data_IF_770139026174
#
_entry.id   IF_770139026174
#
_cell.length_a   1.000
_cell.length_b   1.000
_cell.length_c   1.000
_cell.angle_alpha   90.00
_cell.angle_beta   90.00
_cell.angle_gamma   90.00
#
_symmetry.space_group_name_H-M   'P 1'
#
loop_
_entity.id
_entity.type
_entity.pdbx_description
1 polymer ?
#
# COMPACT_ATOMS: atom_id res chain seq x y z
N UNK A 1 21.38 -4.95 -14.31
CA UNK A 1 19.83 -3.76 -13.82
C UNK A 1 18.88 -3.66 -14.82
N UNK A 2 18.74 -3.65 -15.90
CA UNK A 2 17.60 -3.21 -16.56
C UNK A 2 16.56 -4.40 -16.17
N UNK A 3 16.65 -5.44 -15.49
CA UNK A 3 15.24 -6.22 -14.88
C UNK A 3 15.20 -5.69 -13.91
N UNK A 4 16.33 -5.89 -12.47
CA UNK A 4 15.88 -4.75 -11.41
C UNK A 4 15.28 -3.76 -11.36
N UNK A 5 15.43 -3.04 -12.36
CA UNK A 5 14.33 -1.56 -12.46
C UNK A 5 13.68 -1.96 -12.54
N UNK A 6 13.24 -2.46 -13.67
CA UNK A 6 11.60 -3.16 -13.87
C UNK A 6 10.56 -3.34 -12.98
N UNK A 7 11.28 -4.47 -12.44
CA UNK A 7 10.51 -5.34 -11.03
C UNK A 7 10.54 -4.23 -10.36
N UNK A 8 11.10 -3.56 -9.49
CA UNK A 8 11.55 -2.30 -8.73
C UNK A 8 10.19 -1.17 -8.71
N UNK A 9 10.11 -0.43 -10.21
CA UNK A 9 9.29 0.26 -10.58
C UNK A 9 7.88 -0.89 -10.74
N UNK A 10 7.49 -1.55 -11.47
CA UNK A 10 6.19 -2.51 -10.99
C UNK A 10 5.81 -2.85 -9.49
N UNK A 11 7.12 -2.86 -8.77
CA UNK A 11 6.71 -2.58 -7.04
C UNK A 11 5.72 -0.81 -6.87
N UNK A 12 6.48 -0.47 -7.40
CA UNK A 12 6.12 1.00 -7.18
C UNK A 12 4.83 1.21 -7.53
N UNK A 13 4.10 0.70 -8.82
CA UNK A 13 3.36 0.60 -9.63
C UNK A 13 2.09 0.22 -9.14
N UNK A 14 2.44 -1.00 -8.51
CA UNK A 14 1.69 -1.71 -7.71
C UNK A 14 0.62 -1.17 -6.25
N UNK A 15 2.14 -1.36 -5.41
CA UNK A 15 1.69 -0.45 -4.00
C UNK A 15 1.05 1.12 -3.99
N UNK A 16 1.81 1.81 -5.19
CA UNK A 16 1.31 3.09 -4.62
C UNK A 16 0.33 3.90 -6.30
N UNK A 17 -0.30 4.81 -6.58
CA UNK A 17 -1.20 5.39 -7.17
C UNK A 17 0.11 6.32 -8.44
N UNK A 18 1.02 6.43 -7.86
CA UNK A 18 2.23 6.99 -8.66
C UNK A 18 2.41 6.59 -10.23
N UNK A 19 1.71 7.45 -11.28
CA UNK A 19 1.99 6.66 -12.91
C UNK A 19 3.64 6.16 -12.99
N UNK A 20 3.20 4.92 -13.52
CA UNK A 20 4.69 4.76 -14.01
C UNK A 20 4.63 4.26 -15.19
N UNK A 21 4.76 4.60 -16.32
CA UNK A 21 4.57 4.50 -17.78
C UNK A 21 5.04 2.85 -17.81
N UNK A 22 4.58 2.21 -18.66
CA UNK A 22 4.01 0.70 -19.12
C UNK A 22 5.39 0.08 -19.47
N UNK A 23 5.92 1.00 -20.04
CA UNK A 23 6.93 1.11 -21.29
C UNK A 23 8.38 0.71 -19.96
N UNK A 24 8.51 1.15 -18.45
CA UNK A 24 9.41 1.14 -17.86
C UNK A 24 9.61 0.02 -16.94
N UNK A 25 8.04 -0.62 -16.50
CA UNK A 25 8.12 -1.58 -15.73
C UNK A 25 7.45 -3.05 -16.31
N UNK A 26 6.84 -2.78 -17.58
CA UNK A 26 6.04 -3.75 -18.36
C UNK A 26 4.76 -4.72 -17.71
N UNK A 27 4.73 -6.21 -18.35
CA UNK A 27 3.75 -6.64 -17.51
C UNK A 27 4.17 -6.93 -15.83
N UNK A 28 3.39 -6.54 -14.96
CA UNK A 28 3.84 -6.73 -13.65
C UNK A 28 3.26 -8.20 -13.49
N UNK A 29 4.93 -8.86 -13.21
CA UNK A 29 4.59 -10.22 -12.58
C UNK A 29 4.62 -10.35 -10.68
N UNK A 30 4.20 -10.29 -10.10
CA UNK A 30 3.75 -10.46 -8.12
C UNK A 30 4.90 -10.99 -7.88
N UNK A 31 5.18 -12.37 -8.31
CA UNK A 31 6.34 -13.06 -7.92
C UNK A 31 7.76 -12.32 -8.09
N UNK A 32 7.77 -11.61 -8.88
CA UNK A 32 8.96 -11.07 -9.51
C UNK A 32 9.01 -9.64 -8.65
N UNK A 33 7.97 -9.12 -8.09
CA UNK A 33 7.89 -7.87 -7.95
C UNK A 33 7.51 -7.70 -6.62
N UNK A 34 7.21 -8.82 -5.63
CA UNK A 34 7.61 -8.53 -4.21
C UNK A 34 8.48 -8.76 -3.69
N UNK A 35 9.77 -9.29 -3.87
CA UNK A 35 11.04 -8.92 -3.20
C UNK A 35 11.25 -7.37 -3.19
N UNK A 36 10.95 -6.46 -3.85
CA UNK A 36 11.03 -5.17 -3.99
C UNK A 36 9.59 -3.92 -2.93
N UNK A 37 9.04 -5.09 -2.80
CA UNK A 37 7.60 -4.19 -1.64
C UNK A 37 8.49 -3.59 0.27
N UNK A 38 9.86 -4.33 0.48
CA UNK A 38 10.17 -4.24 1.68
C UNK A 38 10.92 -2.50 1.37
N UNK A 39 11.55 -2.48 0.02
CA UNK A 39 12.40 -1.13 -0.38
C UNK A 39 11.28 -0.32 -0.41
N UNK A 40 10.14 -0.17 -1.35
CA UNK A 40 9.27 0.51 -1.73
C UNK A 40 8.27 1.13 -0.49
N UNK A 41 8.12 0.35 0.45
CA UNK A 41 7.54 0.29 1.71
C UNK A 41 8.76 0.87 2.57
N UNK A 42 9.49 1.12 3.17
CA UNK A 42 10.94 1.71 3.29
C UNK A 42 10.65 3.16 2.89
N UNK A 43 10.65 3.70 1.71
CA UNK A 43 10.43 4.68 0.78
C UNK A 43 9.15 5.59 1.41
N UNK A 44 8.04 4.94 1.07
CA UNK A 44 6.81 5.51 1.91
C UNK A 44 6.67 5.82 3.44
N UNK A 45 7.73 4.88 4.35
CA UNK A 45 7.71 5.18 5.36
C UNK A 45 8.72 6.73 5.74
N UNK A 46 9.53 6.36 5.01
CA UNK A 46 10.47 7.98 5.20
C UNK A 46 9.59 9.04 5.08
N UNK A 47 9.32 8.94 3.08
CA UNK A 47 8.42 9.75 3.22
C UNK A 47 7.13 10.33 4.49
N UNK A 48 6.47 9.35 5.29
CA UNK A 48 5.49 9.69 6.02
C UNK A 48 6.21 10.40 7.40
N UNK A 49 7.13 9.30 7.65
CA UNK A 49 8.22 10.13 9.17
C UNK A 49 8.29 11.31 8.60
N UNK A 50 8.50 12.31 7.29
CA UNK A 50 9.23 13.27 7.22
C UNK A 50 8.47 14.24 7.30
N UNK A 51 6.87 14.01 6.82
CA UNK A 51 5.60 14.40 6.88
C UNK A 51 5.05 14.61 8.71
N UNK A 52 5.43 13.65 9.35
CA UNK A 52 4.93 13.92 10.64
C UNK A 52 6.02 14.30 11.36
N UNK A 53 7.51 14.43 11.04
CA UNK A 53 8.36 15.13 11.58
C UNK A 53 8.45 16.79 11.49
N UNK A 54 7.99 17.59 9.87
CA UNK A 54 7.48 18.62 9.86
C UNK A 54 6.16 19.29 10.17
N UNK A 55 5.41 18.06 10.01
CA UNK A 55 3.86 18.40 10.91
C UNK A 55 3.97 19.01 12.75
N UNK A 56 4.79 17.83 13.28
CA UNK A 56 4.49 17.92 14.87
C UNK A 56 5.27 19.60 15.27
N UNK A 57 6.33 20.35 14.09
CA UNK A 57 7.00 21.60 14.38
C UNK A 57 5.73 22.87 14.36
N UNK A 58 4.33 22.68 13.96
CA UNK A 58 3.40 23.55 13.68
C UNK A 58 2.35 22.65 14.48
N UNK A 59 1.92 21.83 14.47
CA UNK A 59 0.77 20.84 14.98
C UNK A 59 0.93 19.78 15.91
N UNK A 60 -0.56 19.79 16.54
CA UNK A 60 0.03 18.55 17.89
C UNK A 60 0.01 17.12 17.13
N UNK A 61 0.96 16.55 18.23
CA UNK A 61 1.09 14.77 18.29
C UNK A 61 -0.07 14.23 16.92
N UNK A 62 -1.13 14.38 17.62
CA UNK A 62 -2.39 13.64 16.81
C UNK A 62 -2.74 14.37 15.32
N UNK A 63 -2.35 15.29 14.89
CA UNK A 63 -3.05 15.91 13.75
C UNK A 63 -1.83 15.47 12.80
N UNK A 64 -0.38 15.65 13.31
CA UNK A 64 0.22 15.06 12.47
C UNK A 64 0.89 13.73 12.33
N UNK A 65 0.47 12.77 12.93
CA UNK A 65 0.32 11.65 13.07
C UNK A 65 -1.10 11.15 12.17
N UNK A 66 -2.09 12.18 11.79
CA UNK A 66 -3.25 11.82 10.79
C UNK A 66 -2.81 12.47 10.01
N UNK A 67 -2.01 13.53 9.41
CA UNK A 67 -1.60 13.99 8.47
C UNK A 67 -0.64 12.91 7.31
N UNK A 68 0.35 12.08 8.29
CA UNK A 68 1.40 11.19 7.80
C UNK A 68 0.70 9.90 7.39
N UNK A 69 -0.67 9.76 7.70
CA UNK A 69 -1.65 8.48 7.52
C UNK A 69 -2.24 8.64 6.42
N UNK A 70 -2.76 10.26 6.61
CA UNK A 70 -2.89 10.75 5.00
C UNK A 70 -2.55 10.40 4.33
N UNK A 71 -1.27 10.65 3.99
CA UNK A 71 -0.80 10.97 2.70
C UNK A 71 0.06 9.79 2.64
N UNK A 72 -0.07 8.37 3.44
CA UNK A 72 -0.09 6.85 3.08
C UNK A 72 -1.42 6.70 2.12
N UNK A 73 -2.64 6.50 2.73
CA UNK A 73 -3.64 6.38 1.97
C UNK A 73 -3.90 7.17 0.84
N UNK A 74 -3.83 8.32 0.74
CA UNK A 74 -3.67 9.15 -0.44
C UNK A 74 -2.54 8.34 -1.59
N UNK A 75 -1.17 8.12 -1.32
CA UNK A 75 -0.42 8.08 -2.07
C UNK A 75 -0.47 6.08 -2.47
N UNK A 76 -0.96 5.20 -1.67
CA UNK A 76 -1.15 4.03 -1.60
C UNK A 76 -2.58 3.66 -2.46
N UNK A 77 -3.60 4.94 -2.88
CA UNK A 77 -4.69 4.37 -2.92
C UNK A 77 -5.86 3.68 -2.24
N UNK A 78 -5.66 3.86 -0.65
CA UNK A 78 -5.52 2.99 0.31
C UNK A 78 -6.19 1.39 0.17
N UNK A 79 -4.83 0.45 -0.33
CA UNK A 79 -4.43 -0.43 -0.95
C UNK A 79 -4.30 -1.37 0.01
N UNK A 80 -3.84 -0.62 1.55
CA UNK A 80 -4.19 -1.56 2.89
C UNK A 80 -4.82 -1.68 3.98
N UNK A 81 -5.50 -0.36 3.46
CA UNK A 81 -6.93 -0.25 4.68
C UNK A 81 -8.15 -0.66 3.74
N UNK A 82 -8.01 -1.32 2.41
CA UNK A 82 -9.11 -2.01 1.95
C UNK A 82 -8.83 -3.44 2.07
N UNK A 83 -7.80 -4.20 2.17
CA UNK A 83 -6.67 -5.63 2.78
C UNK A 83 -7.44 -5.84 4.01
N UNK A 84 -7.07 -4.54 5.29
CA UNK A 84 -8.05 -4.34 6.60
C UNK A 84 -9.17 -4.09 6.63
N UNK A 85 -10.23 -3.47 6.12
CA UNK A 85 -11.37 -3.98 6.12
C UNK A 85 -11.66 -5.37 5.63
N UNK A 86 -11.03 -5.90 4.20
CA UNK A 86 -11.64 -6.65 3.46
C UNK A 86 -11.54 -8.44 5.09
N UNK A 87 -10.66 -8.04 5.85
CA UNK A 87 -9.48 -9.15 6.58
C UNK A 87 -10.68 -8.62 8.17
N UNK A 88 -11.09 -7.50 8.32
CA UNK A 88 -12.20 -7.44 9.43
C UNK A 88 -13.63 -7.96 9.10
N UNK A 89 -13.93 -7.76 7.61
CA UNK A 89 -15.71 -8.34 7.29
C UNK A 89 -15.39 -10.02 7.69
N UNK A 90 -14.30 -10.17 6.98
CA UNK A 90 -13.58 -11.89 6.59
C UNK A 90 -14.19 -12.18 7.89
N UNK A 91 -13.32 -12.29 8.85
CA UNK A 91 -13.11 -12.58 10.24
C UNK A 91 -14.33 -12.17 11.11
N UNK A 92 -15.19 -10.88 10.97
CA UNK A 92 -16.51 -11.16 11.68
C UNK A 92 -18.02 -11.50 11.13
N UNK A 93 -17.75 -11.95 9.70
CA UNK A 93 -19.30 -12.58 9.39
C UNK A 93 -18.50 -13.97 9.21
N UNK A 94 -17.48 -14.27 8.31
CA UNK A 94 -17.20 -16.08 8.56
C UNK A 94 -17.14 -16.90 9.90
N UNK A 95 -17.54 -17.66 9.45
CA UNK A 95 -17.81 -18.91 10.24
C UNK A 95 -16.69 -20.00 10.51
N UNK A 96 -16.07 -20.40 9.27
CA UNK A 96 -15.30 -21.04 8.90
C UNK A 96 -14.09 -20.53 7.56
N UNK A 97 -12.90 -21.11 7.73
CA UNK A 97 -12.26 -20.43 6.34
C UNK A 97 -12.56 -20.18 5.43
N UNK A 98 -13.25 -21.06 4.98
CA UNK A 98 -13.43 -20.90 3.57
C UNK A 98 -14.70 -20.09 3.43
N UNK A 99 -15.51 -19.51 4.18
CA UNK A 99 -16.25 -18.35 4.53
C UNK A 99 -15.70 -17.15 4.54
N UNK A 100 -15.00 -17.26 5.35
CA UNK A 100 -13.99 -15.83 5.77
C UNK A 100 -13.37 -15.47 4.21
N UNK A 101 -12.63 -16.45 3.50
CA UNK A 101 -12.18 -16.59 2.11
C UNK A 101 -13.04 -15.86 1.11
N UNK A 102 -13.99 -16.48 1.59
CA UNK A 102 -15.07 -15.99 0.27
C UNK A 102 -15.78 -14.64 0.80
N UNK A 103 -15.84 -14.44 1.88
CA UNK A 103 -16.03 -12.43 2.40
C UNK A 103 -14.76 -11.82 1.70
N UNK A 104 -13.46 -11.97 1.89
CA UNK A 104 -12.33 -11.71 1.66
C UNK A 104 -12.19 -11.43 0.09
N UNK A 105 -13.09 -12.41 -1.00
CA UNK A 105 -12.97 -12.12 -2.10
C UNK A 105 -13.25 -11.78 -2.95
N UNK A 106 -14.53 -11.44 -2.29
CA UNK A 106 -15.81 -10.74 -2.39
C UNK A 106 -15.75 -9.01 -3.18
N UNK A 107 -15.76 -8.79 -4.40
CA UNK A 107 -15.45 -7.68 -4.94
C UNK A 107 -16.59 -7.09 -4.98
N UNK A 108 -17.85 -7.43 -4.44
CA UNK A 108 -18.74 -6.28 -4.96
C UNK A 108 -19.00 -5.20 -3.32
N UNK A 109 -18.97 -4.23 -3.92
CA UNK A 109 -18.92 -3.27 -3.38
C UNK A 109 -19.79 -1.99 -4.57
#
# INVERSE_FOLDING_TARGET
>A
MKRLLREFLGAVQFLTRVPVPQRLHGEIVLARTAPYFPLVGALLGLAAGGIDAAARTHLGTLAAAAAAVLFLVLITGALHEDGLADSADGFGAGKTPEQILAIMRDSRI
#
